data_IF_982208304226
#
_entry.id   IF_982208304226
#
_cell.length_a   1.000
_cell.length_b   1.000
_cell.length_c   1.000
_cell.angle_alpha   90.00
_cell.angle_beta   90.00
_cell.angle_gamma   90.00
#
_symmetry.space_group_name_H-M   'P 1'
#
loop_
_entity.id
_entity.type
_entity.pdbx_description
1 polymer ?
#
# COMPACT_ATOMS: atom_id res chain seq x y z
N UNK A 1 29.79 45.53 -17.82
CA UNK A 1 28.95 43.91 -17.82
C UNK A 1 28.27 44.15 -17.04
N UNK A 2 27.15 44.19 -17.88
CA UNK A 2 25.44 44.35 -16.99
C UNK A 2 25.29 42.88 -17.00
N UNK A 3 25.05 42.40 -16.08
CA UNK A 3 24.27 40.88 -15.46
C UNK A 3 22.66 41.38 -15.09
N UNK A 4 21.96 41.82 -15.40
CA UNK A 4 20.27 41.75 -14.55
C UNK A 4 19.75 40.29 -14.91
N UNK A 5 19.78 40.09 -13.58
CA UNK A 5 18.76 38.50 -12.80
C UNK A 5 17.96 38.95 -12.75
N UNK A 6 16.78 38.78 -13.78
CA UNK A 6 15.76 39.01 -13.49
C UNK A 6 14.83 37.54 -12.93
N UNK A 7 13.80 37.62 -12.25
CA UNK A 7 13.37 36.24 -11.15
C UNK A 7 12.11 36.40 -12.34
N UNK A 8 12.47 35.34 -13.54
CA UNK A 8 11.15 34.63 -14.18
C UNK A 8 10.20 33.90 -13.07
N UNK A 9 9.31 34.72 -12.52
CA UNK A 9 7.98 33.84 -11.96
C UNK A 9 7.39 33.11 -13.20
N UNK A 10 7.85 31.76 -13.78
CA UNK A 10 6.93 31.44 -14.42
C UNK A 10 5.87 30.32 -13.54
N UNK A 11 4.77 31.24 -13.29
CA UNK A 11 3.31 30.43 -13.25
C UNK A 11 2.96 29.50 -14.22
N UNK A 12 2.07 28.43 -13.21
CA UNK A 12 0.89 27.72 -14.34
C UNK A 12 1.66 26.34 -14.84
N UNK A 13 1.71 25.15 -13.59
CA UNK A 13 1.19 24.09 -13.67
C UNK A 13 -0.58 23.77 -13.81
N UNK A 14 -1.14 24.84 -14.08
CA UNK A 14 -2.49 24.49 -13.97
C UNK A 14 -3.06 23.27 -15.39
N UNK A 15 -2.71 22.14 -15.21
CA UNK A 15 -2.90 21.76 -16.32
C UNK A 15 -4.27 21.14 -15.47
N UNK A 16 -5.69 21.88 -15.90
CA UNK A 16 -7.28 21.42 -15.10
C UNK A 16 -7.30 20.57 -16.42
N UNK A 17 -7.07 19.34 -15.67
CA UNK A 17 -7.50 17.93 -16.20
C UNK A 17 -8.95 17.36 -15.80
N UNK A 18 -9.96 17.50 -16.73
CA UNK A 18 -11.46 17.23 -16.03
C UNK A 18 -11.35 16.16 -14.99
N UNK A 19 -11.44 16.49 -13.40
CA UNK A 19 -10.99 15.64 -12.64
C UNK A 19 -12.12 13.94 -12.78
N UNK A 20 -11.57 12.86 -13.56
CA UNK A 20 -12.36 11.71 -13.60
C UNK A 20 -13.05 11.74 -12.54
N UNK A 21 -14.29 11.02 -11.75
CA UNK A 21 -14.85 11.08 -10.79
C UNK A 21 -14.11 9.52 -10.36
N UNK A 22 -12.97 9.98 -8.77
CA UNK A 22 -12.45 8.91 -8.39
C UNK A 22 -13.43 7.44 -7.83
N UNK A 23 -13.75 7.11 -8.87
CA UNK A 23 -14.57 5.49 -8.40
C UNK A 23 -13.84 5.07 -7.04
N UNK A 24 -14.39 5.57 -6.24
CA UNK A 24 -13.61 4.54 -4.96
C UNK A 24 -14.44 3.32 -4.64
N UNK A 25 -14.01 2.11 -4.04
CA UNK A 25 -14.67 0.93 -3.62
C UNK A 25 -15.67 1.38 -3.13
N UNK A 26 -17.11 0.66 -3.42
CA UNK A 26 -18.01 0.52 -2.11
C UNK A 26 -17.71 0.49 -0.94
N UNK A 27 -17.92 1.09 -0.13
CA UNK A 27 -18.24 0.74 1.47
C UNK A 27 -18.60 -0.68 1.84
N UNK A 28 -17.40 -1.40 2.43
CA UNK A 28 -17.70 -2.79 2.80
C UNK A 28 -19.05 -3.42 3.46
N UNK A 29 -19.22 -3.72 2.63
CA UNK A 29 -20.64 -5.13 3.15
C UNK A 29 -20.30 -5.46 4.35
N UNK A 30 -20.86 -5.63 5.39
CA UNK A 30 -21.07 -6.16 6.52
C UNK A 30 -20.98 -7.54 6.51
N UNK A 31 -19.82 -8.43 7.12
CA UNK A 31 -19.78 -9.79 6.76
C UNK A 31 -20.99 -10.59 6.56
N UNK A 32 -21.81 -11.06 5.98
CA UNK A 32 -22.40 -12.04 6.24
C UNK A 32 -22.13 -13.30 6.80
N UNK A 33 -23.16 -14.75 6.88
CA UNK A 33 -22.89 -16.08 7.51
C UNK A 33 -21.80 -16.57 6.46
N UNK A 34 -22.27 -16.40 5.39
CA UNK A 34 -21.33 -17.31 4.02
C UNK A 34 -20.39 -16.63 4.33
N UNK A 35 -19.80 -15.56 4.91
CA UNK A 35 -18.70 -15.17 4.05
C UNK A 35 -17.87 -15.20 5.73
N UNK A 36 -18.65 -15.16 6.73
CA UNK A 36 -17.72 -15.93 8.07
C UNK A 36 -17.69 -17.68 8.01
N UNK A 37 -18.53 -18.42 7.17
CA UNK A 37 -18.16 -19.31 6.76
C UNK A 37 -17.20 -19.53 6.00
N UNK A 38 -16.59 -19.08 5.14
CA UNK A 38 -15.37 -18.94 4.05
C UNK A 38 -14.46 -19.03 4.96
N UNK A 39 -14.53 -17.91 5.68
CA UNK A 39 -13.44 -17.38 6.66
C UNK A 39 -12.77 -18.78 7.56
N UNK A 40 -13.71 -19.02 8.31
CA UNK A 40 -13.44 -20.08 9.22
C UNK A 40 -12.97 -21.18 8.21
N UNK A 41 -13.56 -21.99 7.03
CA UNK A 41 -12.81 -23.03 6.45
C UNK A 41 -11.54 -22.26 5.68
N UNK A 42 -11.14 -20.76 5.80
CA UNK A 42 -9.80 -20.57 5.37
C UNK A 42 -8.94 -20.66 6.74
N UNK A 43 -9.14 -20.42 7.61
CA UNK A 43 -8.49 -20.89 8.79
C UNK A 43 -7.88 -22.01 9.72
N UNK A 44 -9.23 -23.10 8.78
CA UNK A 44 -9.39 -24.52 9.34
C UNK A 44 -8.17 -25.24 8.29
N UNK A 45 -7.03 -24.79 7.98
CA UNK A 45 -6.44 -25.02 6.78
C UNK A 45 -5.34 -25.75 7.32
N UNK A 46 -4.86 -27.12 7.11
CA UNK A 46 -4.38 -27.74 7.75
C UNK A 46 -2.54 -28.07 6.89
N UNK A 47 -2.96 -27.42 5.59
CA UNK A 47 -1.53 -27.16 5.07
C UNK A 47 -0.82 -25.75 5.11
N UNK A 48 -1.09 -25.09 6.47
CA UNK A 48 -0.55 -23.87 7.20
C UNK A 48 0.90 -24.18 7.01
N UNK A 49 1.19 -24.92 7.92
CA UNK A 49 2.66 -24.86 8.19
C UNK A 49 3.82 -25.16 6.77
N UNK A 50 3.24 -25.83 5.48
CA UNK A 50 3.31 -26.29 4.56
C UNK A 50 3.90 -25.01 3.68
N UNK A 51 2.71 -23.97 3.71
CA UNK A 51 2.64 -22.83 3.11
C UNK A 51 3.96 -21.88 3.83
N UNK A 52 3.70 -22.06 5.23
CA UNK A 52 4.86 -21.30 5.89
C UNK A 52 6.08 -21.38 6.17
N UNK A 53 6.23 -23.13 5.62
CA UNK A 53 7.79 -23.18 5.33
C UNK A 53 8.16 -23.27 3.69
N UNK A 54 7.41 -23.25 3.23
CA UNK A 54 7.58 -22.56 1.36
C UNK A 54 7.99 -21.10 1.25
N UNK A 55 7.14 -20.00 1.23
CA UNK A 55 7.41 -18.45 2.21
C UNK A 55 8.87 -18.53 2.72
N UNK A 56 9.27 -19.41 3.71
CA UNK A 56 10.24 -18.79 4.59
C UNK A 56 11.06 -19.15 3.52
N UNK A 57 11.28 -20.64 2.96
CA UNK A 57 12.36 -20.72 2.49
C UNK A 57 12.74 -19.60 1.04
N UNK A 58 11.30 -19.03 0.13
CA UNK A 58 11.63 -17.96 -0.41
C UNK A 58 12.01 -17.03 0.33
N UNK A 59 11.50 -16.25 1.10
CA UNK A 59 12.08 -15.30 1.87
C UNK A 59 13.62 -15.67 1.93
N UNK A 60 14.37 -16.74 2.13
CA UNK A 60 15.65 -16.43 2.71
C UNK A 60 16.42 -16.52 1.26
N UNK A 61 15.84 -16.49 -0.11
CA UNK A 61 16.55 -16.65 -1.09
C UNK A 61 16.37 -15.04 -1.58
N UNK A 62 15.30 -13.98 -1.19
CA UNK A 62 15.83 -12.78 -1.23
C UNK A 62 17.04 -11.84 -0.80
N UNK A 63 17.28 -11.23 -1.69
CA UNK A 63 18.48 -10.79 -0.70
C UNK A 63 18.30 -9.05 -2.04
N UNK A 64 18.48 -7.86 -1.19
CA UNK A 64 18.72 -8.01 -0.01
C UNK A 64 17.69 -8.21 0.96
N UNK A 65 17.41 -8.35 2.47
CA UNK A 65 16.65 -9.02 3.12
C UNK A 65 14.92 -8.07 3.50
N UNK A 66 14.04 -8.30 3.30
CA UNK A 66 12.60 -7.27 3.26
C UNK A 66 12.75 -6.67 4.78
N UNK A 67 12.66 -5.62 4.85
CA UNK A 67 12.13 -4.86 5.38
C UNK A 67 11.40 -4.57 6.18
N UNK A 68 11.06 -6.09 7.16
CA UNK A 68 9.75 -6.61 8.09
C UNK A 68 9.66 -5.92 9.17
N UNK A 69 10.68 -5.53 9.87
CA UNK A 69 11.37 -4.82 10.87
C UNK A 69 11.33 -3.36 11.15
N UNK A 70 11.30 -2.51 10.23
CA UNK A 70 11.26 -1.22 9.89
C UNK A 70 10.04 -1.02 10.06
N UNK A 71 9.29 -0.28 11.19
CA UNK A 71 8.41 0.19 10.94
C UNK A 71 7.93 1.25 9.73
N UNK A 72 7.41 0.78 8.42
CA UNK A 72 7.68 1.81 7.52
C UNK A 72 6.27 2.91 7.73
N UNK A 73 5.31 2.57 8.90
CA UNK A 73 4.98 3.68 9.11
C UNK A 73 4.81 4.80 10.42
N UNK A 74 5.99 4.48 11.07
CA UNK A 74 6.97 4.93 11.63
C UNK A 74 6.32 6.79 11.34
N UNK A 75 6.27 7.06 10.23
CA UNK A 75 5.68 8.73 10.13
C UNK A 75 4.30 8.42 10.30
N UNK A 76 3.75 7.91 10.45
CA UNK A 76 2.08 7.87 10.67
C UNK A 76 1.63 8.30 11.87
N UNK A 77 2.44 7.99 12.62
CA UNK A 77 2.12 8.63 14.54
C UNK A 77 2.25 9.81 14.57
N UNK A 78 2.78 10.62 13.65
CA UNK A 78 2.56 11.98 13.58
C UNK A 78 1.08 12.19 13.11
N UNK A 79 0.32 11.64 12.43
CA UNK A 79 -1.22 12.07 11.84
C UNK A 79 -2.18 11.34 12.19
N UNK A 80 -1.89 10.52 13.72
CA UNK A 80 -3.21 9.88 14.35
C UNK A 80 -2.58 10.78 15.83
#
# INVERSE_FOLDING_TARGET
MKSDISPESTQTFGTDSPKKPEVHAPPLVEFNERDWKILVELFDRKDSDEIEADINKKLSWMVPEPAWEDEPLDFLQEYL
#
